data_IF_590674227922
#
_entry.id   IF_590674227922
#
_cell.length_a   1.000
_cell.length_b   1.000
_cell.length_c   1.000
_cell.angle_alpha   90.00
_cell.angle_beta   90.00
_cell.angle_gamma   90.00
#
_symmetry.space_group_name_H-M   'P 1'
#
loop_
_entity.id
_entity.type
_entity.pdbx_description
1 polymer ?
#
# COMPACT_ATOMS: atom_id res chain seq x y z
N UNK A 1 -12.54 6.72 15.88
CA UNK A 1 -12.92 8.41 16.19
C UNK A 1 -11.98 9.04 17.55
N UNK A 2 -12.06 8.35 18.35
CA UNK A 2 -11.66 9.12 19.52
C UNK A 2 -10.12 8.31 19.42
N UNK A 3 -9.42 7.42 19.13
CA UNK A 3 -8.23 7.07 19.14
C UNK A 3 -7.29 8.03 18.07
N UNK A 4 -7.87 8.13 16.54
CA UNK A 4 -7.19 9.26 15.76
C UNK A 4 -7.45 10.30 16.17
N UNK A 5 -8.58 10.82 16.76
CA UNK A 5 -8.55 12.43 17.30
C UNK A 5 -7.21 12.38 18.31
N UNK A 6 -6.99 11.02 19.05
CA UNK A 6 -5.89 11.70 20.02
C UNK A 6 -4.48 11.52 19.40
N UNK A 7 -4.03 11.15 18.69
CA UNK A 7 -2.99 11.43 17.39
C UNK A 7 -3.16 12.88 17.01
N UNK A 8 -4.14 13.10 16.13
CA UNK A 8 -4.41 14.50 15.59
C UNK A 8 -3.89 15.46 16.86
N UNK A 9 -4.30 15.22 18.10
CA UNK A 9 -4.17 16.03 19.41
C UNK A 9 -2.58 16.18 19.43
N UNK A 10 -1.43 15.21 19.30
CA UNK A 10 -0.36 14.68 19.64
C UNK A 10 0.51 15.88 19.05
N UNK A 11 -0.39 15.55 17.15
CA UNK A 11 0.16 16.16 16.23
C UNK A 11 0.67 17.54 15.99
N UNK A 12 -0.47 17.89 16.87
CA UNK A 12 -0.61 19.83 17.08
C UNK A 12 -0.12 20.02 18.34
N UNK A 13 0.65 19.21 18.81
CA UNK A 13 1.68 19.61 20.58
C UNK A 13 2.97 18.91 19.95
N UNK A 14 3.35 18.34 19.14
CA UNK A 14 4.75 18.40 18.94
C UNK A 14 5.40 18.89 17.63
N UNK A 15 5.99 19.53 17.32
CA UNK A 15 6.73 20.26 15.79
C UNK A 15 7.02 18.97 15.10
N UNK A 16 7.83 18.36 15.75
CA UNK A 16 8.94 17.28 14.62
C UNK A 16 7.84 15.80 14.61
N UNK A 17 5.77 16.00 14.66
CA UNK A 17 5.61 15.05 14.29
C UNK A 17 5.63 14.17 12.78
N UNK A 18 5.75 13.06 12.83
CA UNK A 18 5.60 12.33 11.95
C UNK A 18 4.75 11.12 11.70
N UNK A 19 3.32 11.38 10.61
CA UNK A 19 2.75 10.00 10.75
C UNK A 19 3.25 8.59 10.41
N UNK A 20 4.01 9.10 9.49
CA UNK A 20 5.42 7.71 8.90
C UNK A 20 6.12 7.07 9.85
N UNK A 21 6.01 7.65 11.65
CA UNK A 21 6.30 6.88 13.03
C UNK A 21 5.11 6.62 14.08
N UNK A 22 3.68 6.84 13.59
CA UNK A 22 2.74 6.36 14.23
C UNK A 22 2.02 5.06 13.86
N UNK A 23 1.41 5.04 15.00
CA UNK A 23 0.64 3.60 14.51
C UNK A 23 -0.48 3.77 15.34
N UNK A 24 -1.83 2.65 15.08
CA UNK A 24 -2.92 2.92 15.30
C UNK A 24 -2.93 0.44 15.28
N UNK A 25 -3.05 -0.26 16.57
CA UNK A 25 -3.15 -1.06 17.25
C UNK A 25 -4.30 -1.57 17.27
N UNK A 26 -4.86 -2.86 16.64
CA UNK A 26 -6.39 -3.10 16.90
C UNK A 26 -5.81 -5.00 17.49
N UNK A 27 -7.09 -5.73 17.82
CA UNK A 27 -6.69 -7.17 18.14
C UNK A 27 -7.07 -7.64 16.78
N UNK A 28 -8.07 -7.20 16.00
CA UNK A 28 -8.79 -7.42 14.70
C UNK A 28 -8.95 -6.31 13.75
N UNK A 29 -8.84 -7.02 12.39
CA UNK A 29 -9.18 -6.02 10.93
C UNK A 29 -10.22 -5.08 11.15
N UNK A 30 -11.54 -5.82 11.72
CA UNK A 30 -12.85 -4.94 11.45
C UNK A 30 -12.50 -3.80 12.15
N UNK A 31 -12.21 -3.46 13.15
CA UNK A 31 -11.90 -2.03 14.04
C UNK A 31 -10.87 -1.06 13.35
N UNK A 32 -9.92 -1.55 12.26
CA UNK A 32 -9.25 -0.65 11.53
C UNK A 32 -10.09 0.05 10.47
N UNK A 33 -10.44 -0.53 9.67
CA UNK A 33 -11.53 -0.16 8.49
C UNK A 33 -12.13 0.97 8.72
N UNK A 34 -13.06 1.31 10.17
CA UNK A 34 -13.47 2.61 10.10
C UNK A 34 -12.58 4.01 10.76
N UNK A 35 -11.30 3.20 11.07
CA UNK A 35 -10.44 4.42 11.71
C UNK A 35 -9.60 4.87 9.93
N UNK A 36 -9.47 3.61 9.50
CA UNK A 36 -8.80 4.36 8.14
C UNK A 36 -9.97 5.67 7.25
N UNK A 37 -10.91 5.09 7.26
CA UNK A 37 -11.99 5.73 6.67
C UNK A 37 -12.04 7.60 7.13
N UNK A 38 -12.35 7.18 8.46
CA UNK A 38 -11.77 8.68 8.81
C UNK A 38 -10.56 9.29 9.12
N UNK A 39 -9.16 8.50 9.00
CA UNK A 39 -8.06 9.19 8.25
C UNK A 39 -7.98 10.20 7.04
N UNK A 40 -8.50 9.13 6.11
CA UNK A 40 -8.65 9.69 4.87
C UNK A 40 -9.64 10.75 4.44
N UNK A 41 -10.98 10.98 5.56
CA UNK A 41 -11.98 12.38 5.55
C UNK A 41 -11.10 13.38 6.01
N UNK A 42 -9.92 12.81 6.94
CA UNK A 42 -8.93 13.96 7.36
C UNK A 42 -7.88 14.60 6.47
N UNK A 43 -7.67 13.52 5.69
CA UNK A 43 -6.65 14.14 4.37
C UNK A 43 -5.21 13.50 5.20
N UNK A 44 -5.22 13.09 6.54
CA UNK A 44 -4.08 11.89 7.10
C UNK A 44 -3.68 10.68 6.36
N UNK A 45 -2.53 10.92 5.79
CA UNK A 45 -2.12 9.60 4.89
C UNK A 45 -2.10 8.20 6.13
N UNK A 46 -2.72 7.40 5.43
CA UNK A 46 -2.93 5.91 5.99
C UNK A 46 -2.48 4.86 5.82
N UNK A 47 -2.21 4.06 6.07
CA UNK A 47 -1.62 2.32 5.46
C UNK A 47 -2.46 1.15 6.50
N UNK A 48 -2.85 0.26 5.82
CA UNK A 48 -3.04 -1.28 5.97
C UNK A 48 -2.33 -2.38 6.20
N UNK A 49 -1.56 -2.22 7.22
CA UNK A 49 0.08 -3.44 7.23
C UNK A 49 -0.49 -4.82 6.54
N UNK A 50 -1.64 -5.11 5.93
CA UNK A 50 -2.23 -6.28 5.54
C UNK A 50 -2.03 -5.98 3.37
N UNK A 51 -1.90 -4.63 3.37
CA UNK A 51 -1.47 -4.00 2.00
C UNK A 51 -0.22 -4.02 1.66
N UNK A 52 0.68 -4.16 0.91
CA UNK A 52 1.68 -4.63 0.23
C UNK A 52 1.82 -3.68 -1.21
N UNK A 53 2.78 -2.75 -1.22
CA UNK A 53 3.27 -2.23 -2.33
C UNK A 53 3.07 -3.41 -3.78
N UNK A 54 2.91 -2.66 -4.72
CA UNK A 54 3.60 -3.68 -6.27
C UNK A 54 5.07 -3.39 -5.81
N UNK A 55 5.59 -4.64 -6.83
CA UNK A 55 6.87 -4.49 -7.14
C UNK A 55 7.19 -3.21 -7.73
N UNK A 56 8.12 -2.20 -6.92
CA UNK A 56 8.34 -1.17 -7.48
C UNK A 56 9.39 -0.84 -8.51
N UNK A 57 10.49 -1.99 -8.51
CA UNK A 57 11.23 -2.33 -10.04
C UNK A 57 10.59 -2.50 -11.04
N UNK A 58 9.08 -3.08 -10.60
CA UNK A 58 8.65 -3.86 -12.15
C UNK A 58 7.39 -2.27 -12.87
N UNK A 59 7.10 -1.30 -12.27
CA UNK A 59 6.25 -0.47 -12.28
C UNK A 59 6.63 -0.14 -13.88
N UNK A 60 5.84 0.28 -14.59
CA UNK A 60 6.29 0.99 -15.98
C UNK A 60 6.96 1.85 -15.95
N UNK A 61 6.75 3.00 -14.76
CA UNK A 61 7.42 4.56 -14.76
C UNK A 61 8.46 3.71 -14.28
N UNK A 62 9.13 3.32 -13.17
CA UNK A 62 10.51 2.86 -12.91
C UNK A 62 11.06 2.17 -14.21
N UNK A 63 10.30 1.73 -14.53
CA UNK A 63 11.23 0.57 -16.29
C UNK A 63 11.51 1.57 -17.47
N UNK A 64 10.35 2.64 -17.53
CA UNK A 64 10.70 3.93 -18.00
C UNK A 64 11.94 4.42 -18.37
N UNK A 65 11.90 4.68 -16.70
CA UNK A 65 12.94 5.68 -15.91
C UNK A 65 14.41 4.76 -16.28
N UNK A 66 14.73 3.70 -15.90
CA UNK A 66 15.98 3.19 -16.26
C UNK A 66 15.71 2.23 -17.44
N UNK A 67 14.82 2.58 -18.52
CA UNK A 67 15.25 2.74 -20.30
C UNK A 67 16.23 3.85 -20.28
N UNK A 68 15.45 5.19 -20.03
CA UNK A 68 16.31 5.96 -19.85
C UNK A 68 17.26 6.07 -20.17
N UNK A 69 18.04 5.79 -18.25
CA UNK A 69 19.31 5.68 -17.75
C UNK A 69 20.25 5.20 -18.73
N UNK A 70 19.54 3.70 -19.50
CA UNK A 70 20.43 2.79 -20.14
C UNK A 70 20.51 3.11 -21.80
N UNK A 71 19.99 4.64 -22.15
CA UNK A 71 20.24 4.89 -23.34
C UNK A 71 21.64 5.36 -23.76
N UNK A 72 22.16 5.79 -22.94
CA UNK A 72 23.84 6.28 -22.86
C UNK A 72 24.54 5.40 -21.52
N UNK A 73 24.93 3.86 -21.31
CA UNK A 73 25.37 3.49 -20.16
C UNK A 73 26.92 3.64 -19.92
N UNK A 74 27.36 4.58 -20.68
CA UNK A 74 28.37 4.94 -20.61
C UNK A 74 28.80 6.65 -19.84
N UNK A 75 27.46 6.82 -19.79
CA UNK A 75 27.35 8.32 -19.16
C UNK A 75 27.57 8.05 -17.79
N UNK A 76 28.26 9.34 -17.43
CA UNK A 76 28.01 9.86 -16.20
C UNK A 76 26.74 10.70 -15.43
N UNK A 77 25.92 10.24 -14.54
CA UNK A 77 25.07 11.13 -14.56
C UNK A 77 25.05 11.93 -12.96
N UNK A 78 24.54 12.98 -12.96
CA UNK A 78 24.21 13.75 -11.55
C UNK A 78 22.77 14.31 -11.25
N UNK A 79 22.47 14.21 -10.04
CA UNK A 79 21.06 14.53 -9.82
C UNK A 79 20.27 15.62 -11.08
N UNK A 80 20.91 16.37 -10.85
CA UNK A 80 20.20 17.53 -12.37
C UNK A 80 19.49 16.66 -13.40
N UNK A 81 20.15 15.56 -13.54
CA UNK A 81 20.43 14.65 -14.97
C UNK A 81 18.96 13.38 -14.92
N UNK A 82 19.09 13.47 -13.73
CA UNK A 82 18.12 12.22 -13.19
C UNK A 82 16.40 13.05 -13.34
N UNK A 83 16.76 14.12 -12.39
CA UNK A 83 15.44 14.88 -11.96
C UNK A 83 15.02 15.41 -13.85
N UNK A 84 15.82 15.87 -14.83
CA UNK A 84 15.42 16.14 -16.15
C UNK A 84 14.70 15.02 -16.67
N UNK A 85 15.25 13.43 -16.52
CA UNK A 85 14.61 12.59 -16.95
C UNK A 85 13.51 12.26 -16.37
N UNK A 86 13.19 12.24 -15.01
CA UNK A 86 11.85 11.83 -14.30
C UNK A 86 11.06 12.92 -14.86
N UNK A 87 11.43 13.97 -15.00
CA UNK A 87 10.17 15.19 -15.13
C UNK A 87 9.79 14.96 -16.67
N UNK A 88 10.26 14.04 -17.82
CA UNK A 88 9.67 13.75 -19.20
C UNK A 88 8.38 12.71 -19.02
N UNK A 89 8.49 11.73 -17.78
CA UNK A 89 7.85 10.87 -17.95
C UNK A 89 6.53 11.33 -17.03
N UNK A 90 4.94 11.08 -17.94
CA UNK A 90 3.76 11.48 -17.26
C UNK A 90 3.60 11.53 -15.55
N UNK A 91 3.48 12.60 -15.26
CA UNK A 91 3.21 12.73 -13.60
C UNK A 91 2.04 11.66 -12.87
N UNK A 92 2.10 10.88 -12.22
CA UNK A 92 1.66 10.27 -11.18
C UNK A 92 2.37 9.81 -10.29
N UNK A 93 1.61 8.77 -9.18
CA UNK A 93 2.26 8.73 -7.51
C UNK A 93 3.33 7.77 -7.63
N UNK A 94 3.61 7.29 -8.73
CA UNK A 94 4.92 6.46 -9.16
C UNK A 94 5.98 6.85 -9.49
N UNK A 95 5.82 8.15 -10.38
CA UNK A 95 6.92 8.93 -10.85
C UNK A 95 7.12 10.07 -9.43
N UNK A 96 6.63 10.06 -8.40
CA UNK A 96 6.27 10.61 -7.43
C UNK A 96 7.22 10.23 -6.57
N UNK A 97 6.99 8.89 -6.40
CA UNK A 97 8.05 7.93 -5.69
C UNK A 97 9.29 7.77 -6.04
N UNK A 98 9.28 7.90 -7.37
CA UNK A 98 10.75 7.53 -7.92
C UNK A 98 11.63 8.84 -7.77
N UNK A 99 11.40 10.23 -7.39
CA UNK A 99 10.90 11.53 -7.17
C UNK A 99 12.35 11.27 -5.87
N UNK A 100 10.95 10.99 -5.01
CA UNK A 100 11.68 10.56 -3.44
C UNK A 100 13.00 9.76 -3.43
N UNK A 101 12.99 8.84 -4.48
CA UNK A 101 14.01 8.13 -4.77
C UNK A 101 15.25 8.63 -5.17
N UNK A 102 15.20 9.53 -5.68
CA UNK A 102 16.27 11.16 -6.61
C UNK A 102 16.80 11.54 -5.34
N UNK A 103 15.91 11.77 -4.52
CA UNK A 103 16.23 13.14 -3.14
C UNK A 103 16.82 12.04 -2.22
N UNK A 104 16.57 11.04 -2.18
CA UNK A 104 17.37 9.88 -1.31
C UNK A 104 18.60 9.80 -1.79
N UNK A 105 19.15 9.69 -3.17
CA UNK A 105 20.37 9.22 -3.52
C UNK A 105 20.96 11.28 -3.27
N UNK A 106 20.54 12.16 -3.69
CA UNK A 106 20.86 13.19 -3.89
C UNK A 106 21.78 13.50 -2.30
N UNK A 107 20.89 12.92 -1.14
CA UNK A 107 21.83 13.04 0.70
C UNK A 107 22.90 12.49 0.31
N UNK A 108 23.05 11.29 -0.50
CA UNK A 108 24.09 10.29 -0.71
C UNK A 108 25.51 10.90 -1.26
N UNK A 109 24.73 11.15 -2.74
CA UNK A 109 25.55 11.90 -3.63
C UNK A 109 26.44 13.04 -3.85
N UNK A 110 25.42 13.80 -3.16
CA UNK A 110 25.94 15.52 -3.37
C UNK A 110 25.96 15.92 -4.44
N UNK A 111 27.36 16.64 -4.85
CA UNK A 111 27.08 17.24 -6.43
C UNK A 111 27.89 16.24 -7.37
N UNK A 112 28.49 14.98 -6.94
CA UNK A 112 29.10 14.10 -7.83
C UNK A 112 27.93 13.64 -8.70
N UNK A 113 28.78 13.22 -9.98
CA UNK A 113 28.32 11.96 -10.79
C UNK A 113 28.38 10.92 -10.34
N UNK A 114 27.50 9.99 -11.09
CA UNK A 114 28.06 8.19 -10.93
C UNK A 114 27.29 7.56 -12.26
N UNK A 115 28.28 6.43 -12.42
CA UNK A 115 27.83 5.98 -13.58
C UNK A 115 26.49 5.41 -13.84
N UNK A 116 26.14 4.79 -15.19
CA UNK A 116 24.61 4.46 -15.21
C UNK A 116 23.91 2.77 -14.58
N UNK A 117 25.66 2.29 -14.77
CA UNK A 117 25.36 0.72 -13.90
C UNK A 117 24.81 0.79 -12.64
N UNK A 118 25.75 1.31 -12.34
CA UNK A 118 25.81 1.96 -10.39
C UNK A 118 24.36 2.40 -9.96
N UNK A 119 24.13 3.58 -11.22
CA UNK A 119 22.44 3.83 -10.77
C UNK A 119 21.58 2.98 -10.84
N UNK A 120 21.15 2.22 -11.80
CA UNK A 120 21.04 1.26 -11.90
C UNK A 120 20.33 0.13 -11.04
N UNK A 121 22.02 -0.18 -10.74
CA UNK A 121 22.24 -1.08 -8.89
C UNK A 121 21.06 -0.80 -7.84
N UNK A 122 21.40 0.88 -7.60
CA UNK A 122 20.91 1.53 -6.35
C UNK A 122 19.58 2.02 -6.23
N UNK A 123 19.55 2.13 -7.60
CA UNK A 123 17.55 2.19 -7.87
C UNK A 123 17.06 1.12 -7.66
N UNK A 124 17.57 -0.30 -7.97
CA UNK A 124 17.01 -1.65 -7.96
C UNK A 124 16.75 -2.06 -6.84
N UNK A 125 18.05 -1.70 -5.63
CA UNK A 125 18.02 -1.89 -4.08
C UNK A 125 17.35 -0.82 -3.48
N UNK A 126 17.50 0.33 -3.65
CA UNK A 126 16.26 1.29 -3.52
C UNK A 126 14.42 0.71 -3.22
N UNK A 127 14.18 0.21 -4.09
CA UNK A 127 13.13 0.04 -4.77
C UNK A 127 12.42 -1.65 -3.89
N UNK A 128 13.23 -2.33 -3.55
CA UNK A 128 12.70 -3.73 -2.66
C UNK A 128 12.75 -3.11 -1.33
N UNK A 129 13.72 -1.98 -0.75
CA UNK A 129 13.55 -1.54 0.57
C UNK A 129 12.76 -0.54 0.91
N UNK A 130 12.37 0.37 -0.20
CA UNK A 130 11.04 0.92 0.00
C UNK A 130 9.56 0.44 -0.12
N UNK A 131 10.18 -0.74 -0.68
CA UNK A 131 8.48 -1.48 -0.38
C UNK A 131 7.81 -1.85 1.21
N UNK A 132 9.49 -1.64 1.87
CA UNK A 132 8.71 -1.84 3.40
C UNK A 132 8.57 -0.71 4.21
N UNK A 133 8.68 0.35 3.57
CA UNK A 133 8.99 1.50 4.93
C UNK A 133 7.07 1.88 4.61
N UNK A 134 7.25 2.51 5.61
CA UNK A 134 5.49 3.28 6.60
C UNK A 134 5.98 4.63 5.88
N UNK A 135 5.26 5.20 5.25
CA UNK A 135 4.88 6.67 4.70
C UNK A 135 3.75 7.29 5.42
N UNK A 136 2.70 6.82 5.87
CA UNK A 136 1.81 7.18 6.80
C UNK A 136 1.32 6.51 8.10
N UNK A 137 0.47 6.98 8.73
CA UNK A 137 -0.22 6.23 9.90
C UNK A 137 -0.58 4.74 9.94
N UNK A 138 0.17 3.89 10.56
CA UNK A 138 -0.13 2.67 10.11
C UNK A 138 -1.24 1.70 10.83
N UNK A 139 -2.09 1.26 10.64
CA UNK A 139 -3.22 0.49 10.83
C UNK A 139 -2.68 -0.90 11.33
N UNK A 140 -2.54 -1.52 12.13
CA UNK A 140 -1.94 -3.17 12.44
C UNK A 140 -2.87 -3.56 13.02
N UNK A 141 -2.58 -5.26 13.00
CA UNK A 141 -2.76 -5.88 14.33
C UNK A 141 -2.12 -6.18 15.13
N UNK A 142 -2.19 -5.93 16.29
CA UNK A 142 -1.07 -6.72 17.36
C UNK A 142 -0.38 -7.97 16.96
N UNK A 143 -0.56 -9.02 16.12
CA UNK A 143 -0.31 -9.91 15.47
C UNK A 143 1.39 -9.33 14.57
N UNK A 144 0.78 -8.39 13.56
CA UNK A 144 0.99 -7.69 12.48
C UNK A 144 2.21 -6.94 13.34
N UNK A 145 2.14 -6.36 14.63
CA UNK A 145 2.87 -5.28 15.05
C UNK A 145 4.32 -6.43 15.40
N UNK A 146 4.49 -7.49 15.61
CA UNK A 146 5.96 -7.94 16.33
C UNK A 146 6.87 -7.45 15.41
N UNK A 147 7.93 -7.48 16.43
CA UNK A 147 9.54 -6.84 15.48
C UNK A 147 9.23 -5.39 14.55
N UNK A 148 7.86 -4.54 14.80
CA UNK A 148 8.03 -3.26 14.31
C UNK A 148 8.40 -2.15 16.14
N UNK A 149 7.98 -1.31 15.47
CA UNK A 149 8.67 0.03 16.61
C UNK A 149 7.94 1.06 15.92
N UNK A 150 7.37 2.02 16.73
CA UNK A 150 6.47 3.24 16.66
C UNK A 150 7.00 4.23 17.46
N UNK A 151 7.15 5.50 17.57
CA UNK A 151 6.82 6.56 18.15
C UNK A 151 5.72 6.90 19.34
N UNK A 152 4.46 7.19 18.28
CA UNK A 152 3.96 7.53 18.88
C UNK A 152 2.27 6.00 18.52
N UNK A 153 2.04 5.20 19.36
CA UNK A 153 0.90 4.48 19.05
C UNK A 153 -0.04 4.16 20.00
N UNK A 154 -1.65 4.74 19.78
CA UNK A 154 -3.14 4.11 20.27
C UNK A 154 -2.83 2.30 20.05
N UNK A 155 -3.81 2.35 20.93
CA UNK A 155 -4.34 1.03 21.25
C UNK A 155 -5.82 0.80 20.98
N UNK A 156 -6.40 0.47 19.93
CA UNK A 156 -7.78 0.10 20.35
C UNK A 156 -8.64 -0.34 21.46
N UNK A 157 -9.59 -0.10 21.86
CA UNK A 157 -10.37 -0.90 22.71
C UNK A 157 -10.86 -1.94 21.77
N UNK A 158 -10.50 -3.69 22.33
CA UNK A 158 -10.08 -4.80 21.87
C UNK A 158 -10.91 -5.96 22.07
N UNK A 159 -11.85 -6.17 23.33
CA UNK A 159 -11.56 -6.98 23.62
C UNK A 159 -10.75 -7.89 24.34
N UNK A 160 -9.66 -7.54 24.90
CA UNK A 160 -8.16 -7.74 24.95
C UNK A 160 -8.19 -8.58 25.97
N UNK A 161 -9.70 -9.18 26.78
CA UNK A 161 -9.88 -10.42 27.73
C UNK A 161 -10.01 -11.95 27.11
N UNK A 162 -10.71 -11.88 25.33
CA UNK A 162 -11.34 -12.88 24.90
C UNK A 162 -10.06 -14.35 24.98
N UNK A 163 -10.40 -14.94 24.93
CA UNK A 163 -9.63 -16.27 24.07
C UNK A 163 -10.31 -16.64 22.72
N UNK A 164 -8.80 -16.92 21.64
CA UNK A 164 -9.10 -17.53 20.90
C UNK A 164 -9.40 -19.17 20.87
N UNK A 165 -9.59 -19.94 19.78
CA UNK A 165 -9.34 -21.53 20.09
C UNK A 165 -8.24 -22.21 20.13
N UNK A 166 -7.91 -22.72 21.76
CA UNK A 166 -6.55 -23.54 21.48
C UNK A 166 -5.24 -22.47 21.98
N UNK A 167 -5.93 -21.34 22.66
CA UNK A 167 -4.79 -20.36 23.49
C UNK A 167 -5.19 -20.43 25.16
N UNK A 168 -3.78 -20.76 25.50
CA UNK A 168 -3.73 -20.65 27.06
C UNK A 168 -4.46 -19.47 27.48
N UNK A 169 -4.63 -19.22 28.68
CA UNK A 169 -4.99 -17.78 29.73
C UNK A 169 -4.23 -16.83 29.50
N UNK A 170 -3.34 -16.56 29.13
CA UNK A 170 -2.57 -15.35 29.23
C UNK A 170 -1.90 -15.26 27.86
N UNK A 171 -2.95 -15.86 26.52
CA UNK A 171 -2.41 -15.89 25.35
C UNK A 171 -2.80 -14.01 25.15
N UNK A 172 -3.88 -13.66 25.54
CA UNK A 172 -4.32 -11.99 25.19
C UNK A 172 -3.73 -11.09 26.14
N UNK A 173 -3.34 -11.57 27.24
CA UNK A 173 -2.25 -10.64 27.77
C UNK A 173 -0.45 -10.70 27.32
N UNK A 174 -0.30 -11.23 26.98
CA UNK A 174 0.72 -11.52 25.84
C UNK A 174 0.95 -10.76 25.06
N UNK A 175 -0.51 -10.71 23.76
CA UNK A 175 -0.83 -10.68 22.81
C UNK A 175 -0.53 -8.32 23.03
N UNK A 176 -1.66 -8.27 24.35
CA UNK A 176 -1.21 -6.82 24.59
C UNK A 176 0.06 -6.19 25.10
N UNK A 177 0.83 -7.01 25.37
CA UNK A 177 2.16 -6.92 26.24
C UNK A 177 3.08 -6.89 24.70
N UNK A 178 2.46 -7.24 23.25
CA UNK A 178 3.51 -7.22 22.40
C UNK A 178 3.51 -5.50 21.71
N UNK A 179 1.93 -5.51 21.67
CA UNK A 179 1.50 -4.01 21.07
C UNK A 179 2.08 -3.05 22.00
N UNK A 180 2.25 -3.20 23.46
CA UNK A 180 2.73 -1.91 24.12
C UNK A 180 4.08 -2.04 23.94
N UNK A 181 4.88 -3.18 23.81
CA UNK A 181 6.07 -2.97 23.60
C UNK A 181 6.86 -2.79 22.30
N UNK A 182 5.83 -2.09 21.35
CA UNK A 182 5.90 -1.36 20.31
C UNK A 182 6.26 0.21 19.92
N UNK A 183 6.60 0.85 21.35
CA UNK A 183 5.38 1.94 21.39
C UNK A 183 7.41 2.67 22.28
N UNK A 184 7.97 3.28 21.63
CA UNK A 184 9.25 4.07 21.77
C UNK A 184 8.95 5.65 22.88
N UNK A 185 8.32 6.16 22.37
CA UNK A 185 7.73 7.52 22.55
C UNK A 185 6.46 7.89 23.82
N UNK A 186 4.74 7.41 22.74
CA UNK A 186 3.84 7.83 23.65
C UNK A 186 3.01 6.39 23.62
N UNK A 187 2.31 6.33 24.09
CA UNK A 187 1.13 5.18 24.45
C UNK A 187 0.08 5.90 25.09
N UNK A 188 -1.08 5.71 24.19
CA UNK A 188 -2.67 6.16 24.58
C UNK A 188 -3.34 4.25 24.46
N UNK A 189 -4.50 4.21 25.28
CA UNK A 189 -4.55 3.00 25.53
C UNK A 189 -6.39 3.64 25.28
N UNK A 190 -7.34 2.64 24.40
CA UNK A 190 -8.65 3.34 24.81
C UNK A 190 -9.64 2.42 25.28
N UNK A 191 -10.23 2.33 26.04
CA UNK A 191 -10.98 1.94 27.14
C UNK A 191 -12.35 2.31 26.94
N UNK A 192 -13.59 1.57 27.25
CA UNK A 192 -15.13 1.42 26.97
C UNK A 192 -15.32 1.14 28.81
N UNK A 193 -14.73 2.32 29.57
CA UNK A 193 -15.04 1.33 30.88
C UNK A 193 -13.78 1.75 31.81
N UNK A 194 -13.57 0.71 32.42
CA UNK A 194 -12.34 -0.03 33.41
C UNK A 194 -11.71 -1.04 32.14
N UNK A 195 -10.55 -0.60 32.10
CA UNK A 195 -9.76 -1.76 30.84
C UNK A 195 -9.38 -3.05 32.25
N UNK A 196 -9.85 -4.26 31.40
CA UNK A 196 -9.18 -5.22 31.32
C UNK A 196 -7.80 -6.06 31.99
N UNK A 197 -6.99 -5.36 31.42
CA UNK A 197 -5.85 -5.26 31.95
C UNK A 197 -5.16 -4.39 32.38
N UNK A 198 -5.52 -2.88 32.49
CA UNK A 198 -4.95 -2.06 33.35
C UNK A 198 -5.78 -0.87 34.70
N UNK A 199 -5.72 -2.17 35.60
CA UNK A 199 -6.31 -1.69 37.07
C UNK A 199 -5.06 -0.75 37.75
N UNK A 200 -4.09 -0.14 37.61
CA UNK A 200 -3.58 0.26 38.14
C UNK A 200 -3.16 1.87 38.51
N UNK A 201 -3.12 2.72 39.40
CA UNK A 201 -2.51 4.18 39.24
C UNK A 201 -1.81 4.65 38.63
N UNK A 202 -0.76 3.97 37.72
CA UNK A 202 0.04 4.56 37.31
C UNK A 202 -0.07 5.09 35.63
N UNK A 203 -1.10 5.41 34.97
CA UNK A 203 -2.39 5.58 34.17
C UNK A 203 -2.58 6.51 34.29
N UNK A 204 -2.34 7.82 33.29
CA UNK A 204 -3.29 8.76 33.38
C UNK A 204 -4.19 8.86 32.98
N UNK A 205 -5.69 8.94 33.39
CA UNK A 205 -6.73 8.38 32.71
C UNK A 205 -7.41 10.21 32.32
N UNK A 206 -7.93 9.90 30.60
CA UNK A 206 -8.56 11.60 30.21
C UNK A 206 -10.21 10.62 29.98
N UNK A 207 -10.65 11.27 29.93
CA UNK A 207 -12.02 10.85 29.27
C UNK A 207 -12.35 11.88 28.12
N UNK A 208 -12.90 11.33 27.21
CA UNK A 208 -13.01 11.81 25.75
C UNK A 208 -14.56 11.47 25.73
N UNK A 209 -15.47 12.11 25.15
CA UNK A 209 -16.56 12.19 24.87
C UNK A 209 -16.79 12.11 23.22
N UNK A 210 -16.75 10.81 22.67
CA UNK A 210 -16.74 10.59 21.24
C UNK A 210 -17.86 11.19 20.54
N UNK A 211 -18.15 12.23 19.54
CA UNK A 211 -19.26 12.88 18.85
C UNK A 211 -19.76 11.92 18.12
N UNK A 212 -21.22 11.93 18.75
CA UNK A 212 -21.88 10.50 18.36
C UNK A 212 -23.19 10.95 17.40
N UNK A 213 -23.19 12.46 16.92
CA UNK A 213 -24.03 12.79 16.22
C UNK A 213 -23.17 13.16 14.39
N UNK A 214 -21.73 12.98 14.49
CA UNK A 214 -21.01 12.42 13.42
C UNK A 214 -20.91 11.60 12.73
N UNK A 215 -21.75 11.37 12.13
CA UNK A 215 -22.11 10.37 10.56
C UNK A 215 -20.29 9.91 10.42
N UNK A 216 -19.75 8.67 10.36
CA UNK A 216 -18.80 8.12 10.10
C UNK A 216 -19.00 8.04 8.69
N UNK A 217 -18.23 8.27 7.89
CA UNK A 217 -17.88 7.54 6.56
C UNK A 217 -17.69 6.59 6.09
N UNK A 218 -19.03 5.78 5.27
CA UNK A 218 -18.52 4.73 4.76
C UNK A 218 -17.44 3.63 4.77
N UNK A 219 -17.86 2.12 5.60
CA UNK A 219 -16.35 1.99 5.49
C UNK A 219 -15.97 0.71 4.32
N UNK A 220 -15.18 1.84 3.27
CA UNK A 220 -14.83 0.96 2.21
C UNK A 220 -14.03 -0.26 2.44
N UNK A 221 -14.33 -1.57 2.07
CA UNK A 221 -12.97 -2.27 1.78
C UNK A 221 -12.52 -1.87 0.17
N UNK A 222 -11.04 -1.92 0.19
CA UNK A 222 -9.75 -1.34 -0.62
C UNK A 222 -9.73 -2.39 -1.10
N UNK A 223 -8.91 -3.02 -2.13
CA UNK A 223 -8.05 -3.73 -2.77
C UNK A 223 -6.80 -3.15 -3.22
N UNK A 224 -6.09 -3.15 -3.04
CA UNK A 224 -4.60 -2.31 -3.41
C UNK A 224 -4.46 -3.30 -4.63
N UNK A 225 -3.40 -2.58 -5.68
CA UNK A 225 -2.68 -3.07 -6.78
C UNK A 225 -2.00 -4.16 -6.29
N UNK A 226 -2.06 -5.17 -6.51
CA UNK A 226 -1.38 -6.69 -6.41
C UNK A 226 -1.50 -7.77 -7.44
N UNK A 227 0.13 -8.33 -7.88
CA UNK A 227 0.31 -9.03 -8.70
C UNK A 227 -0.96 -10.63 -8.58
N UNK A 228 -1.40 -10.59 -6.66
CA UNK A 228 -2.22 -11.95 -6.66
C UNK A 228 -3.40 -11.84 -7.44
N UNK A 229 -4.24 -11.04 -7.58
CA UNK A 229 -5.39 -10.45 -8.34
C UNK A 229 -5.68 -10.48 -9.65
N UNK A 230 -4.76 -10.53 -10.32
CA UNK A 230 -4.85 -10.03 -11.59
C UNK A 230 -4.07 -11.66 -12.23
N UNK A 231 -4.78 -12.47 -13.60
CA UNK A 231 -4.03 -13.13 -14.16
C UNK A 231 -2.74 -12.36 -15.08
N UNK A 232 -1.65 -12.57 -14.55
CA UNK A 232 -0.55 -11.98 -15.35
C UNK A 232 0.19 -12.10 -16.50
N UNK A 233 -0.30 -13.60 -16.73
CA UNK A 233 0.09 -13.94 -18.43
C UNK A 233 -1.30 -13.79 -19.39
N UNK A 234 -2.36 -13.20 -18.73
CA UNK A 234 -3.17 -12.90 -20.20
C UNK A 234 -2.93 -12.13 -20.82
N UNK A 235 -2.54 -10.72 -20.70
CA UNK A 235 -1.72 -9.92 -21.66
C UNK A 235 -0.85 -10.71 -22.55
N UNK A 236 -0.27 -11.79 -22.28
CA UNK A 236 1.08 -12.34 -22.70
C UNK A 236 0.71 -13.30 -23.84
N UNK A 237 -0.78 -14.23 -23.36
CA UNK A 237 -1.24 -15.44 -24.17
C UNK A 237 -1.96 -14.34 -25.46
N UNK A 238 -2.40 -13.01 -25.48
CA UNK A 238 -3.29 -12.07 -27.03
C UNK A 238 -2.50 -12.82 -27.87
N UNK A 239 -3.64 -12.39 -28.81
CA UNK A 239 -2.99 -12.14 -30.57
C UNK A 239 -2.40 -10.87 -30.63
N UNK A 240 -1.67 -10.97 -31.70
CA UNK A 240 -1.05 -9.55 -31.90
C UNK A 240 -2.21 -8.75 -33.20
N UNK A 241 -2.11 -7.58 -32.07
CA UNK A 241 -3.15 -6.49 -32.95
C UNK A 241 -4.58 -6.83 -32.08
N UNK A 242 -4.49 -7.53 -30.84
CA UNK A 242 -5.59 -7.33 -30.10
C UNK A 242 -6.24 -5.72 -29.45
N UNK A 243 -7.02 -5.56 -29.28
CA UNK A 243 -7.29 -3.89 -28.87
C UNK A 243 -6.94 -4.36 -27.66
N UNK A 244 -6.87 -5.67 -26.60
CA UNK A 244 -6.56 -5.09 -25.23
C UNK A 244 -5.33 -4.37 -25.19
N UNK A 245 -4.07 -4.52 -25.92
CA UNK A 245 -2.49 -4.86 -25.84
C UNK A 245 -2.47 -3.24 -25.99
N UNK A 246 -3.43 -2.61 -27.17
CA UNK A 246 -3.34 -0.81 -27.12
C UNK A 246 -3.94 -0.57 -26.06
N UNK A 247 -5.27 -0.96 -25.47
CA UNK A 247 -5.81 -0.97 -24.43
C UNK A 247 -4.57 -0.20 -22.87
N UNK A 248 -4.17 -1.41 -23.18
CA UNK A 248 -3.00 -1.40 -21.74
C UNK A 248 -2.07 -0.54 -21.79
N UNK A 249 -1.80 -0.37 -23.06
CA UNK A 249 -0.30 0.79 -23.07
C UNK A 249 -0.86 1.85 -23.30
N UNK A 250 -2.00 2.26 -23.31
CA UNK A 250 -2.48 3.54 -23.52
C UNK A 250 -2.97 3.74 -22.00
N UNK A 251 -3.40 3.14 -21.29
CA UNK A 251 -4.13 3.18 -19.84
C UNK A 251 -2.93 3.94 -19.13
N UNK A 252 -3.19 4.72 -18.42
CA UNK A 252 -2.76 6.27 -17.24
C UNK A 252 -3.18 5.45 -15.61
N UNK A 253 -2.29 6.16 -14.53
CA UNK A 253 -2.16 5.53 -13.96
C UNK A 253 -3.54 6.81 -12.90
N UNK A 254 -4.50 6.11 -12.48
CA UNK A 254 -5.82 6.60 -11.99
C UNK A 254 -6.74 6.61 -13.04
N UNK A 255 -6.75 6.49 -14.47
CA UNK A 255 -7.99 5.80 -15.22
C UNK A 255 -9.01 5.28 -14.61
N UNK A 256 -10.53 5.29 -14.48
CA UNK A 256 -11.28 5.02 -14.13
C UNK A 256 -11.69 3.88 -14.67
N UNK A 257 -11.63 2.32 -14.12
CA UNK A 257 -12.17 1.35 -14.51
C UNK A 257 -13.43 0.40 -14.17
N UNK A 258 -13.99 -0.02 -14.53
CA UNK A 258 -14.99 -0.64 -14.20
C UNK A 258 -15.29 -2.33 -13.91
N UNK A 259 -15.55 -2.91 -13.17
CA UNK A 259 -15.74 -4.61 -12.50
C UNK A 259 -16.93 -5.02 -13.41
N UNK A 260 -15.96 -6.40 -14.29
CA UNK A 260 -17.62 -6.67 -14.97
C UNK A 260 -17.04 -8.60 -14.86
N UNK A 261 -18.29 -8.85 -14.88
CA UNK A 261 -18.71 -10.56 -14.85
C UNK A 261 -18.42 -10.83 -16.10
N UNK A 262 -17.97 -11.94 -16.61
CA UNK A 262 -18.23 -12.80 -17.92
C UNK A 262 -18.06 -13.92 -17.90
N UNK A 263 -18.97 -14.97 -17.50
CA UNK A 263 -19.11 -16.24 -17.12
C UNK A 263 -18.43 -16.38 -15.80
N UNK A 264 -17.22 -17.24 -15.57
CA UNK A 264 -16.60 -17.31 -14.61
C UNK A 264 -15.39 -16.83 -13.82
N UNK A 265 -15.72 -15.46 -15.25
CA UNK A 265 -13.93 -14.83 -15.07
C UNK A 265 -14.45 -12.94 -14.58
N UNK A 266 -14.06 -12.31 -13.62
CA UNK A 266 -13.72 -10.80 -13.65
C UNK A 266 -12.79 -10.18 -14.32
N UNK A 267 -13.21 -9.01 -15.20
CA UNK A 267 -12.81 -9.06 -16.06
C UNK A 267 -12.98 -7.59 -15.70
N UNK A 268 -11.50 -6.58 -15.97
CA UNK A 268 -11.56 -4.77 -15.93
C UNK A 268 -11.53 -4.28 -16.67
N UNK A 269 -12.44 -3.49 -17.21
CA UNK A 269 -12.53 -2.87 -18.46
C UNK A 269 -12.52 -1.38 -18.29
N UNK A 270 -12.05 -0.39 -19.00
CA UNK A 270 -11.73 1.14 -19.47
C UNK A 270 -13.39 2.26 -19.89
N UNK A 271 -12.96 2.97 -20.03
CA UNK A 271 -14.10 3.52 -20.17
C UNK A 271 -15.06 3.66 -21.57
N UNK A 272 -14.37 2.90 -22.13
CA UNK A 272 -14.14 2.60 -24.31
C UNK A 272 -15.02 1.02 -23.92
N UNK A 273 -14.60 0.29 -22.80
CA UNK A 273 -14.92 -1.13 -22.96
C UNK A 273 -13.72 -2.17 -23.45
N UNK A 274 -13.16 -1.36 -23.61
CA UNK A 274 -11.46 -2.06 -24.08
C UNK A 274 -10.97 -3.13 -22.84
N UNK A 275 -10.89 -4.14 -22.49
CA UNK A 275 -10.21 -5.17 -21.53
C UNK A 275 -9.22 -4.79 -21.19
N UNK A 276 -8.25 -4.56 -19.83
CA UNK A 276 -7.34 -3.83 -19.43
C UNK A 276 -6.69 -5.38 -18.58
N UNK A 277 -7.56 -5.33 -17.95
CA UNK A 277 -7.03 -6.75 -16.93
C UNK A 277 -8.13 -7.86 -17.09
N UNK A 278 -7.58 -9.54 -16.63
CA UNK A 278 -8.06 -10.26 -16.15
C UNK A 278 -8.12 -10.38 -14.98
N UNK A 279 -8.66 -11.00 -13.96
CA UNK A 279 -8.56 -11.14 -12.57
C UNK A 279 -8.44 -12.30 -12.13
N UNK A 280 -7.15 -12.85 -11.09
CA UNK A 280 -7.06 -14.10 -10.95
C UNK A 280 -8.20 -15.13 -10.39
N UNK A 281 -8.20 -16.17 -11.21
CA UNK A 281 -9.43 -17.55 -11.13
C UNK A 281 -9.43 -17.65 -9.53
N UNK A 282 -8.88 -17.29 -8.86
CA UNK A 282 -8.95 -17.71 -7.14
C UNK A 282 -9.33 -16.08 -6.81
N UNK A 283 -9.71 -15.23 -7.35
CA UNK A 283 -10.05 -13.50 -7.11
C UNK A 283 -11.69 -14.03 -7.06
N UNK A 284 -12.24 -13.25 -6.44
CA UNK A 284 -13.45 -12.90 -6.43
C UNK A 284 -13.94 -11.63 -5.24
N UNK A 285 -15.15 -11.16 -5.86
CA UNK A 285 -15.19 -9.46 -5.13
C UNK A 285 -15.52 -9.76 -3.71
N UNK A 286 -15.74 -8.94 -2.70
CA UNK A 286 -16.00 -8.75 -1.51
C UNK A 286 -17.31 -9.56 -1.29
N UNK A 287 -17.31 -10.56 -0.64
CA UNK A 287 -18.75 -10.93 0.06
C UNK A 287 -19.46 -9.96 0.57
N UNK A 288 -20.77 -9.70 -0.07
CA UNK A 288 -21.91 -8.91 0.77
C UNK A 288 -21.54 -7.45 0.96
N UNK A 289 -20.66 -7.12 -0.30
CA UNK A 289 -20.35 -5.94 -0.49
C UNK A 289 -20.21 -5.09 -2.24
N UNK A 290 -20.87 -4.00 -2.26
CA UNK A 290 -21.03 -3.85 -3.78
C UNK A 290 -19.76 -2.62 -4.40
N UNK A 291 -19.61 -2.97 -5.52
CA UNK A 291 -18.28 -2.22 -6.07
C UNK A 291 -18.74 -0.49 -6.51
N UNK A 292 -18.32 0.35 -5.79
CA UNK A 292 -18.48 1.87 -5.53
C UNK A 292 -17.91 2.27 -7.05
N UNK A 293 -16.05 1.90 -6.67
CA UNK A 293 -15.45 2.38 -7.66
C UNK A 293 -13.94 1.51 -8.34
N UNK A 294 -13.44 2.07 -8.82
CA UNK A 294 -11.90 1.27 -9.46
C UNK A 294 -10.90 2.28 -10.31
N UNK A 295 -9.92 1.91 -10.41
CA UNK A 295 -8.52 2.80 -11.02
C UNK A 295 -7.84 1.68 -11.57
N UNK A 296 -7.00 2.16 -12.83
CA UNK A 296 -5.60 1.55 -12.99
C UNK A 296 -4.51 2.27 -12.22
N UNK A 297 -4.68 1.05 -10.79
CA UNK A 297 -3.67 1.84 -9.43
C UNK A 297 -1.73 1.58 -9.88
N UNK A 298 -1.58 0.23 -11.06
CA UNK A 298 -0.11 0.09 -11.29
C UNK A 298 -0.11 -0.32 -12.51
N UNK A 299 0.71 -0.06 -13.21
CA UNK A 299 1.01 -1.09 -14.24
C UNK A 299 2.44 -1.48 -14.26
N UNK A 300 3.01 -3.15 -14.23
CA UNK A 300 3.92 -3.51 -14.51
C UNK A 300 4.01 -4.14 -15.60
N UNK A 301 5.66 -4.50 -15.74
CA UNK A 301 6.35 -5.42 -16.71
C UNK A 301 6.21 -6.62 -16.29
N UNK A 302 6.12 -7.58 -17.18
CA UNK A 302 6.23 -9.22 -16.84
C UNK A 302 6.90 -9.42 -17.73
N UNK A 303 7.92 -10.41 -17.81
CA UNK A 303 8.51 -11.35 -18.72
C UNK A 303 7.89 -12.75 -18.27
N UNK A 304 8.25 -13.50 -19.70
CA UNK A 304 7.72 -15.03 -19.85
C UNK A 304 8.97 -15.93 -19.23
N UNK A 305 10.02 -15.53 -18.70
CA UNK A 305 10.73 -15.98 -17.79
C UNK A 305 10.01 -15.90 -16.63
N UNK A 306 9.19 -14.87 -15.71
CA UNK A 306 8.64 -14.62 -14.72
C UNK A 306 7.47 -15.52 -14.50
N UNK A 307 6.97 -16.17 -15.77
CA UNK A 307 5.51 -17.36 -15.86
C UNK A 307 5.98 -18.62 -15.23
N UNK A 308 5.47 -19.40 -14.58
CA UNK A 308 5.79 -20.70 -14.11
C UNK A 308 5.30 -21.33 -15.91
N UNK A 309 6.49 -22.64 -15.26
CA UNK A 309 6.71 -23.43 -16.82
C UNK A 309 5.27 -23.50 -17.80
N UNK A 310 4.58 -24.00 -16.76
CA UNK A 310 3.08 -24.73 -17.60
C UNK A 310 2.11 -23.53 -18.45
N UNK A 311 2.74 -22.26 -17.98
CA UNK A 311 2.08 -21.01 -18.77
C UNK A 311 2.93 -20.38 -19.82
N UNK A 312 4.31 -20.92 -20.35
CA UNK A 312 5.09 -20.19 -21.38
C UNK A 312 4.83 -21.14 -22.28
N UNK A 313 4.57 -22.10 -22.66
CA UNK A 313 3.42 -22.93 -24.24
C UNK A 313 2.39 -21.94 -24.42
N UNK A 314 2.02 -21.40 -23.76
CA UNK A 314 0.91 -19.98 -24.32
C UNK A 314 1.31 -18.87 -24.53
N UNK A 315 2.38 -18.63 -23.95
CA UNK A 315 2.60 -17.37 -23.86
C UNK A 315 3.61 -16.81 -25.41
N UNK A 316 2.79 -15.66 -25.95
CA UNK A 316 3.09 -15.65 -27.51
C UNK A 316 3.76 -14.36 -27.66
N UNK A 317 4.50 -13.60 -26.49
CA UNK A 317 5.64 -12.21 -26.36
C UNK A 317 6.61 -12.65 -25.18
N UNK A 318 7.96 -12.19 -25.15
CA UNK A 318 8.63 -11.86 -24.08
C UNK A 318 8.42 -11.22 -23.39
N UNK A 319 8.12 -10.19 -23.23
CA UNK A 319 7.51 -9.20 -22.33
C UNK A 319 6.38 -8.50 -22.29
N UNK A 320 5.52 -8.48 -21.62
CA UNK A 320 4.31 -7.41 -21.30
C UNK A 320 4.25 -6.77 -20.30
N UNK A 321 3.09 -5.51 -20.69
CA UNK A 321 2.39 -5.40 -19.19
C UNK A 321 1.09 -5.77 -18.90
N UNK A 322 1.21 -5.42 -17.22
CA UNK A 322 -0.04 -5.97 -16.86
C UNK A 322 -0.77 -4.71 -16.15
N UNK A 323 -2.28 -4.02 -16.03
CA UNK A 323 -2.78 -3.89 -14.97
C UNK A 323 -2.74 -4.51 -14.18
N UNK A 324 -2.74 -3.49 -12.58
CA UNK A 324 -3.10 -3.81 -11.47
C UNK A 324 -4.13 -2.94 -10.90
N UNK A 325 -4.66 -3.18 -10.73
CA UNK A 325 -6.21 -2.13 -10.71
C UNK A 325 -6.50 -2.01 -9.07
N UNK A 326 -6.92 -1.23 -8.62
CA UNK A 326 -7.40 -0.43 -7.37
C UNK A 326 -8.52 -0.26 -7.39
N UNK A 327 -9.78 -0.86 -6.63
CA UNK A 327 -10.59 -1.51 -5.84
C UNK A 327 -11.39 -1.18 -4.81
N UNK A 328 -12.54 -0.19 -4.79
CA UNK A 328 -13.18 0.02 -3.79
C UNK A 328 -14.45 -0.57 -3.47
N UNK A 329 -14.72 -1.16 -2.72
CA UNK A 329 -16.62 -1.82 -2.34
C UNK A 329 -17.21 -0.96 -0.88
N UNK A 330 -18.35 -0.97 -1.12
CA UNK A 330 -18.59 -0.53 0.31
C UNK A 330 -19.68 -1.74 0.71
#
# INVERSE_FOLDING_TARGET
>A
MAALNELVRLSRLDPEWSWSRAAIISRDWRRLAPVRAYAEALGIPVEMANESLPNIWRLREMQAFVAALRADPASLLGIADLVALVNVLPQNRWTDLIAEGIATLARELADKTMPVPDLVEWFAEWSRDTRSEQRGLLLLTAHRAKGLEFDDVVILNGSWDALSKGEDADAPRRLFYVAITRVRRSLAIMASGAHTILRGENVLRRTVSPDRERELPASHAYQMPSLKVVDLSWPGRLRSGDASLAAITAARIGDPVRLVAEGEAWLIRDAQGHTLARMAKSWSPPQHRSFVRGEVGAVVRWRKADSKEEYRTHIRREEWEVVLPELVFD
#
